data_IF_596152798124
#
_entry.id   IF_596152798124
#
_cell.length_a   1.000
_cell.length_b   1.000
_cell.length_c   1.000
_cell.angle_alpha   90.00
_cell.angle_beta   90.00
_cell.angle_gamma   90.00
#
_symmetry.space_group_name_H-M   'P 1'
#
loop_
_entity.id
_entity.type
_entity.pdbx_description
1 polymer ?
#
# COMPACT_ATOMS: atom_id res chain seq x y z
N UNK A 1 3.65 -15.09 -1.06
CA UNK A 1 4.21 -15.38 0.26
C UNK A 1 4.57 -15.12 1.29
N UNK A 2 5.22 -13.66 1.47
CA UNK A 2 5.80 -12.67 2.18
C UNK A 2 4.39 -11.86 3.00
N UNK A 3 3.25 -11.80 2.12
CA UNK A 3 1.90 -10.90 2.33
C UNK A 3 1.35 -11.57 3.34
N UNK A 4 1.38 -12.94 3.00
CA UNK A 4 0.83 -14.07 4.05
C UNK A 4 1.11 -14.02 5.21
N UNK A 5 2.27 -13.67 5.17
CA UNK A 5 3.37 -13.55 6.71
C UNK A 5 2.80 -12.73 7.18
N UNK A 6 2.18 -11.25 6.79
CA UNK A 6 1.71 -10.27 7.41
C UNK A 6 0.27 -10.15 8.00
N UNK A 7 -0.03 -10.46 6.78
CA UNK A 7 -1.61 -10.89 7.55
C UNK A 7 -1.82 -12.14 8.28
N UNK A 8 -0.90 -12.76 8.23
CA UNK A 8 -1.29 -13.62 9.78
C UNK A 8 -0.75 -13.26 10.79
N UNK A 9 0.35 -12.80 10.98
CA UNK A 9 0.92 -12.26 12.32
C UNK A 9 0.15 -11.41 12.77
N UNK A 10 -0.44 -10.22 11.86
CA UNK A 10 -1.58 -9.43 12.61
C UNK A 10 -2.92 -10.04 13.02
N UNK A 11 -3.21 -10.86 12.18
CA UNK A 11 -4.27 -11.72 12.36
C UNK A 11 -4.15 -12.51 13.74
N UNK A 12 -2.77 -13.21 14.18
CA UNK A 12 -2.62 -14.18 15.54
C UNK A 12 -2.79 -13.79 16.47
N UNK A 13 -1.66 -12.28 16.47
CA UNK A 13 -1.20 -11.78 17.32
C UNK A 13 -2.04 -10.37 18.37
N UNK A 14 -2.31 -10.70 19.11
CA UNK A 14 -3.44 -9.64 19.91
C UNK A 14 -2.84 -7.97 19.97
N UNK A 15 -1.59 -8.00 20.60
CA UNK A 15 -0.37 -7.23 20.13
C UNK A 15 -0.62 -6.08 18.92
N UNK A 16 -0.76 -6.76 17.99
CA UNK A 16 -0.73 -6.21 16.72
C UNK A 16 -1.49 -5.98 15.98
N UNK A 17 -3.24 -5.98 16.57
CA UNK A 17 -4.09 -5.62 16.42
C UNK A 17 -4.46 -4.13 16.84
N UNK A 18 -3.38 -2.96 16.12
CA UNK A 18 -3.67 -1.97 16.17
C UNK A 18 -4.41 -1.09 15.06
N UNK A 19 -5.68 0.19 14.89
CA UNK A 19 -5.67 0.73 13.99
C UNK A 19 -4.83 0.81 12.67
N UNK A 20 -3.43 0.58 12.85
CA UNK A 20 -2.31 1.39 11.92
C UNK A 20 -1.86 0.07 11.11
N UNK A 21 -1.88 -1.17 12.18
CA UNK A 21 -1.79 -2.27 11.74
C UNK A 21 -2.75 -2.80 10.99
N UNK A 22 -3.92 -2.78 11.15
CA UNK A 22 -5.49 -3.49 10.56
C UNK A 22 -5.37 -2.71 9.07
N UNK A 23 -5.03 -1.54 9.16
CA UNK A 23 -4.80 -1.04 7.26
C UNK A 23 -3.65 -1.56 6.42
N UNK A 24 -1.89 -2.30 7.27
CA UNK A 24 -1.31 -2.47 7.04
C UNK A 24 -1.55 -3.88 6.23
N UNK A 25 -2.51 -4.85 7.30
CA UNK A 25 -3.24 -6.06 6.71
C UNK A 25 -3.71 -5.88 5.59
N UNK A 26 -4.78 -5.13 5.63
CA UNK A 26 -5.58 -4.87 4.51
C UNK A 26 -4.90 -4.70 2.96
N UNK A 27 -3.93 -3.82 3.25
CA UNK A 27 -2.91 -3.54 2.10
C UNK A 27 -2.23 -4.68 1.46
N UNK A 28 -1.99 -5.25 2.61
CA UNK A 28 -1.09 -6.68 2.32
C UNK A 28 -2.10 -7.81 2.04
N UNK A 29 -3.64 -7.99 2.37
CA UNK A 29 -4.41 -8.53 1.08
C UNK A 29 -4.65 -8.39 -0.33
N UNK A 30 -4.84 -6.68 -0.51
CA UNK A 30 -4.89 -6.64 -1.62
C UNK A 30 -3.41 -6.73 -2.71
N UNK A 31 -2.72 -6.77 -1.93
CA UNK A 31 -1.08 -7.26 -2.82
C UNK A 31 -1.02 -8.66 -2.76
N UNK A 32 -1.31 -9.35 -1.53
CA UNK A 32 -1.58 -10.90 -2.06
C UNK A 32 -2.33 -11.42 -3.13
N UNK A 33 -3.70 -10.43 -3.37
CA UNK A 33 -4.61 -11.12 -4.26
C UNK A 33 -4.11 -10.55 -5.62
N UNK A 34 -3.02 -9.25 -5.73
CA UNK A 34 -2.48 -9.24 -6.93
C UNK A 34 -1.54 -10.33 -7.13
N UNK A 35 -0.81 -10.90 -6.28
CA UNK A 35 0.02 -11.79 -6.49
C UNK A 35 -0.33 -13.16 -6.93
N UNK A 36 -1.59 -13.82 -6.35
CA UNK A 36 -2.03 -14.76 -6.49
C UNK A 36 -3.20 -15.04 -7.78
N UNK A 37 -4.25 -13.71 -7.96
CA UNK A 37 -4.70 -13.66 -9.20
C UNK A 37 -4.44 -13.31 -10.65
N UNK A 38 -3.60 -11.70 -10.02
CA UNK A 38 -3.23 -10.99 -11.86
C UNK A 38 -1.96 -11.51 -12.22
N UNK A 39 -0.95 -11.47 -11.58
CA UNK A 39 0.60 -11.89 -11.60
C UNK A 39 0.95 -13.06 -12.91
N UNK A 40 -0.05 -14.30 -12.33
CA UNK A 40 -0.23 -15.70 -13.32
C UNK A 40 -0.90 -15.21 -14.34
N UNK A 41 -2.09 -14.21 -14.56
CA UNK A 41 -2.83 -14.13 -15.80
C UNK A 41 -1.61 -13.00 -16.60
N UNK A 42 -1.35 -12.07 -16.01
CA UNK A 42 -0.25 -11.34 -16.91
C UNK A 42 0.94 -11.93 -17.32
N UNK A 43 1.72 -13.11 -16.72
CA UNK A 43 2.29 -13.60 -16.95
C UNK A 43 2.20 -14.87 -18.06
N UNK A 44 0.71 -15.24 -18.11
CA UNK A 44 0.36 -15.98 -19.23
C UNK A 44 -0.11 -15.09 -20.45
N UNK A 45 -0.50 -13.81 -20.29
CA UNK A 45 -0.30 -12.95 -21.50
C UNK A 45 1.19 -12.69 -22.14
N UNK A 46 2.56 -12.82 -21.52
CA UNK A 46 3.27 -12.42 -22.12
C UNK A 46 4.07 -13.32 -22.85
N UNK A 47 3.84 -14.67 -22.44
CA UNK A 47 4.48 -16.23 -22.89
C UNK A 47 3.47 -16.75 -24.16
N UNK A 48 2.54 -16.37 -24.23
CA UNK A 48 1.82 -16.42 -25.08
C UNK A 48 1.03 -14.89 -26.36
N UNK A 49 1.03 -15.91 -27.56
CA UNK A 49 1.13 -14.62 -28.88
C UNK A 49 -0.48 -14.19 -28.80
N UNK A 50 -1.28 -14.96 -28.37
CA UNK A 50 -2.71 -14.98 -28.51
C UNK A 50 -3.45 -15.34 -27.05
N UNK A 51 -4.42 -14.53 -26.71
CA UNK A 51 -5.01 -14.83 -25.74
C UNK A 51 -6.16 -15.88 -25.13
N UNK A 52 -5.44 -17.21 -24.35
CA UNK A 52 -6.46 -18.14 -24.36
C UNK A 52 -7.29 -18.52 -23.27
N UNK A 53 -7.22 -17.16 -22.48
CA UNK A 53 -7.97 -17.65 -21.22
C UNK A 53 -9.69 -17.08 -21.29
N UNK A 54 -9.90 -16.78 -22.87
CA UNK A 54 -10.96 -16.15 -22.99
C UNK A 54 -11.89 -15.11 -22.94
N UNK A 55 -13.10 -14.72 -23.29
CA UNK A 55 -13.95 -13.21 -23.01
C UNK A 55 -14.11 -13.03 -21.82
N UNK A 56 -14.10 -13.89 -20.74
CA UNK A 56 -14.58 -13.89 -19.56
C UNK A 56 -13.55 -13.58 -18.44
N UNK A 57 -12.02 -13.67 -18.57
CA UNK A 57 -10.88 -13.39 -18.22
C UNK A 57 -10.38 -12.29 -18.87
N UNK A 58 -10.44 -11.69 -20.35
CA UNK A 58 -10.39 -10.86 -20.72
C UNK A 58 -10.92 -9.70 -20.43
N UNK A 59 -12.43 -9.78 -19.93
CA UNK A 59 -13.18 -8.57 -19.41
C UNK A 59 -12.22 -8.68 -17.97
N UNK A 60 -12.30 -9.10 -16.73
CA UNK A 60 -12.06 -9.38 -15.69
C UNK A 60 -10.95 -9.27 -15.30
N UNK A 61 -10.09 -9.39 -15.83
CA UNK A 61 -8.72 -9.01 -15.13
C UNK A 61 -7.88 -8.10 -15.54
N UNK A 62 -8.34 -7.00 -16.50
CA UNK A 62 -8.12 -5.81 -16.11
C UNK A 62 -8.78 -4.63 -15.11
N UNK A 63 -10.06 -5.60 -15.12
CA UNK A 63 -10.42 -4.64 -13.70
C UNK A 63 -10.14 -5.46 -12.37
N UNK A 64 -9.85 -6.52 -12.17
CA UNK A 64 -9.27 -7.21 -10.70
C UNK A 64 -7.96 -6.28 -10.88
N UNK A 65 -7.41 -6.29 -11.85
CA UNK A 65 -5.93 -5.26 -11.64
C UNK A 65 -5.92 -4.06 -11.18
N UNK A 66 -6.89 -3.11 -11.84
CA UNK A 66 -6.58 -2.01 -11.34
C UNK A 66 -7.91 -1.56 -10.20
N UNK A 67 -8.44 -2.47 -10.07
CA UNK A 67 -9.24 -2.37 -8.75
C UNK A 67 -8.56 -2.09 -7.46
N UNK A 68 -7.53 -3.94 -7.55
CA UNK A 68 -6.46 -3.95 -6.32
C UNK A 68 -5.48 -2.80 -6.09
N UNK A 69 -4.79 -2.36 -7.50
CA UNK A 69 -3.96 -0.87 -7.69
C UNK A 69 -4.72 0.38 -6.69
N UNK A 70 -5.95 0.41 -7.27
CA UNK A 70 -6.28 1.52 -6.89
C UNK A 70 -6.66 1.38 -4.90
N UNK A 71 -7.21 0.20 -4.90
CA UNK A 71 -7.30 0.28 -3.66
C UNK A 71 -5.85 -0.11 -2.54
N UNK A 72 -4.80 -0.18 -3.09
CA UNK A 72 -3.49 -0.30 -2.78
C UNK A 72 -3.04 0.94 -2.08
N UNK A 73 -3.03 2.02 -3.41
CA UNK A 73 -3.09 2.88 -3.46
C UNK A 73 -3.89 4.17 -1.87
N UNK A 74 -5.23 4.04 -2.38
CA UNK A 74 -6.12 4.48 -1.38
C UNK A 74 -5.81 3.44 0.64
N UNK A 75 -5.01 2.75 0.38
CA UNK A 75 -5.18 1.97 2.00
C UNK A 75 -3.38 3.43 2.63
N UNK A 76 -2.35 2.99 0.99
CA UNK A 76 -1.40 4.07 1.51
C UNK A 76 -1.57 5.54 1.78
N UNK A 77 -2.64 5.94 1.00
CA UNK A 77 -3.07 7.15 1.60
C UNK A 77 -3.67 7.20 2.82
N UNK A 78 -4.17 6.34 3.19
CA UNK A 78 -4.77 6.45 4.87
C UNK A 78 -4.05 6.18 5.87
N UNK A 79 -3.02 5.03 5.08
CA UNK A 79 -1.83 5.37 6.68
C UNK A 79 -0.56 6.39 6.52
N UNK A 80 -0.67 7.21 5.08
CA UNK A 80 0.03 8.30 5.76
C UNK A 80 -0.94 9.52 6.20
N UNK A 81 -2.24 9.59 6.35
CA UNK A 81 -3.32 10.62 7.03
C UNK A 81 -3.13 9.85 8.34
N UNK A 82 -3.45 8.70 8.91
CA UNK A 82 -3.29 8.19 10.10
C UNK A 82 -1.71 8.24 10.86
N UNK A 83 -0.78 8.10 9.96
CA UNK A 83 0.56 8.57 10.81
C UNK A 83 0.80 9.89 10.96
N UNK A 84 0.32 11.12 9.95
CA UNK A 84 0.09 12.55 10.24
C UNK A 84 -0.51 12.67 11.57
N UNK A 85 -1.54 12.72 11.34
CA UNK A 85 -2.56 12.17 12.93
C UNK A 85 -2.01 12.31 13.95
N UNK A 86 -1.20 10.76 14.25
CA UNK A 86 -0.13 10.26 15.49
C UNK A 86 0.52 11.18 15.38
N UNK A 87 1.76 11.63 14.72
CA UNK A 87 2.95 12.41 15.04
C UNK A 87 2.57 13.83 15.12
N UNK A 88 1.31 14.25 14.22
CA UNK A 88 1.63 16.06 14.85
C UNK A 88 0.63 16.31 15.30
N UNK A 89 -0.38 15.32 16.20
CA UNK A 89 -1.87 16.06 16.78
C UNK A 89 -1.66 14.62 18.01
N UNK A 90 -0.77 14.02 19.03
CA UNK A 90 -1.10 13.07 19.39
C UNK A 90 -2.58 13.19 20.21
N UNK A 91 -2.69 14.13 21.07
CA UNK A 91 -3.45 14.33 22.17
C UNK A 91 -4.82 14.36 21.83
N UNK A 92 -5.50 14.94 20.84
CA UNK A 92 -6.96 15.14 20.34
C UNK A 92 -7.59 14.10 19.13
N UNK A 93 -6.14 13.06 18.39
CA UNK A 93 -6.45 11.95 17.36
C UNK A 93 -6.71 11.01 17.91
N UNK A 94 -6.01 10.51 18.87
CA UNK A 94 -6.29 8.99 19.74
C UNK A 94 -7.95 8.74 19.92
N UNK A 95 -8.32 9.80 20.49
CA UNK A 95 -10.19 9.66 20.39
C UNK A 95 -10.79 9.39 19.15
N UNK A 96 -9.61 9.65 17.85
CA UNK A 96 -10.65 9.71 16.58
C UNK A 96 -10.17 8.19 15.60
N UNK A 97 -9.10 8.17 16.18
CA UNK A 97 -8.12 6.96 15.32
C UNK A 97 -8.80 5.70 16.35
N UNK A 98 -10.00 5.27 16.27
CA UNK A 98 -10.83 3.84 16.85
C UNK A 98 -10.42 2.53 15.43
N UNK A 99 -10.82 1.80 15.83
CA UNK A 99 -10.49 0.56 14.90
C UNK A 99 -11.91 0.37 14.26
N UNK A 100 -13.04 1.31 14.67
CA UNK A 100 -14.20 0.84 14.51
C UNK A 100 -13.94 1.74 13.18
N UNK A 101 -13.65 3.20 12.84
CA UNK A 101 -13.61 4.67 11.83
C UNK A 101 -12.41 3.92 10.99
N UNK A 102 -11.53 3.12 11.42
CA UNK A 102 -10.25 2.52 10.53
C UNK A 102 -11.02 1.37 9.46
N UNK A 103 -11.73 0.69 9.75
CA UNK A 103 -12.54 -0.73 9.75
C UNK A 103 -13.20 0.15 8.38
N UNK A 104 -14.25 1.49 8.52
CA UNK A 104 -14.92 2.11 7.78
C UNK A 104 -14.85 2.71 6.91
N UNK A 105 -13.19 2.95 7.15
CA UNK A 105 -12.55 3.86 6.09
C UNK A 105 -11.66 2.38 5.52
N UNK A 106 -11.26 1.41 5.64
CA UNK A 106 -11.53 0.13 5.09
C UNK A 106 -12.01 -0.31 4.00
N UNK A 107 -13.47 -0.34 4.40
CA UNK A 107 -14.69 -0.30 3.77
C UNK A 107 -14.76 0.28 2.63
N UNK A 108 -14.40 1.84 2.81
CA UNK A 108 -15.35 2.95 2.02
C UNK A 108 -14.18 2.71 0.62
N UNK A 109 -12.88 2.19 1.26
CA UNK A 109 -11.40 2.24 0.28
C UNK A 109 -11.37 1.27 -1.09
N UNK A 110 -12.19 -0.30 -0.59
CA UNK A 110 -12.99 -0.87 -1.28
C UNK A 110 -13.43 -1.23 -2.16
N UNK A 111 -14.89 -0.62 -1.61
CA UNK A 111 -15.94 -0.30 -2.50
C UNK A 111 -15.77 1.46 -2.89
N UNK A 112 -15.21 1.88 -3.09
CA UNK A 112 -15.10 3.31 -3.93
C UNK A 112 -13.89 3.07 -5.24
N UNK A 113 -12.96 2.01 -4.65
CA UNK A 113 -11.56 1.33 -5.70
C UNK A 113 -12.40 0.42 -6.64
N UNK A 114 -13.23 -0.53 -6.58
CA UNK A 114 -14.25 -1.18 -6.82
C UNK A 114 -15.45 -0.51 -8.03
N UNK A 115 -15.92 0.32 -7.15
CA UNK A 115 -17.14 0.92 -7.93
C UNK A 115 -16.48 1.61 -9.29
N UNK A 116 -15.32 2.59 -8.99
CA UNK A 116 -14.72 3.72 -9.73
C UNK A 116 -14.31 2.80 -11.07
N UNK A 117 -13.58 1.60 -11.00
CA UNK A 117 -13.25 0.69 -11.78
C UNK A 117 -14.19 0.18 -12.45
N UNK A 118 -15.34 -0.38 -12.15
CA UNK A 118 -15.96 -0.94 -12.50
C UNK A 118 -16.80 -0.21 -13.69
N UNK A 119 -17.50 1.76 -13.45
CA UNK A 119 -17.32 2.61 -14.42
C UNK A 119 -15.92 2.84 -15.29
N UNK A 120 -15.26 2.80 -14.93
CA UNK A 120 -13.75 3.16 -15.76
C UNK A 120 -14.05 2.26 -16.98
N UNK A 121 -13.90 1.21 -16.23
CA UNK A 121 -13.86 -0.37 -17.48
C UNK A 121 -15.32 -0.86 -18.37
N UNK A 122 -15.99 0.17 -18.25
CA UNK A 122 -17.94 -0.96 -18.01
C UNK A 122 -17.81 -1.42 -19.89
N UNK A 123 -16.90 -0.35 -20.68
CA UNK A 123 -17.42 -0.85 -22.00
C UNK A 123 -16.22 -1.60 -21.95
N UNK A 124 -15.09 -1.75 -21.56
CA UNK A 124 -14.40 -3.09 -21.65
C UNK A 124 -14.86 -4.68 -21.10
N UNK A 125 -15.64 -3.88 -19.98
CA UNK A 125 -16.34 -5.33 -19.42
C UNK A 125 -17.27 -5.56 -20.07
N UNK A 126 -18.27 -4.97 -21.09
CA UNK A 126 -19.12 -5.53 -22.07
C UNK A 126 -18.88 -5.92 -22.58
N UNK A 127 -17.86 -5.33 -23.70
CA UNK A 127 -17.52 -5.77 -24.98
C UNK A 127 -16.08 -6.00 -25.63
N UNK A 128 -15.18 -6.69 -24.95
CA UNK A 128 -13.66 -6.84 -24.35
C UNK A 128 -13.10 -7.44 -25.50
N UNK A 129 -13.43 -7.57 -26.74
CA UNK A 129 -13.07 -7.75 -28.05
C UNK A 129 -13.24 -6.80 -29.10
N UNK A 130 -13.51 -5.68 -28.65
CA UNK A 130 -14.07 -4.33 -29.47
C UNK A 130 -12.59 -3.87 -30.19
N UNK A 131 -11.49 -3.64 -29.48
CA UNK A 131 -10.43 -2.73 -30.06
C UNK A 131 -9.59 -4.08 -30.42
N UNK A 132 -9.72 -5.17 -30.57
CA UNK A 132 -8.78 -6.44 -31.13
C UNK A 132 -9.01 -6.52 -32.45
N UNK A 133 -7.20 -6.56 -32.95
CA UNK A 133 -6.98 -6.36 -34.37
C UNK A 133 -6.92 -7.73 -35.63
N UNK A 134 -6.90 -8.97 -34.04
CA UNK A 134 -6.57 -10.19 -34.60
C UNK A 134 -7.14 -10.83 -33.61
N UNK A 135 -7.78 -12.02 -34.09
CA UNK A 135 -8.65 -12.87 -33.13
C UNK A 135 -7.79 -13.58 -32.17
N UNK A 136 -8.07 -13.63 -30.81
CA UNK A 136 -7.06 -14.07 -29.75
C UNK A 136 -6.42 -12.77 -28.81
N UNK A 137 -6.39 -11.87 -29.22
CA UNK A 137 -5.84 -10.20 -28.44
C UNK A 137 -6.96 -9.73 -27.19
N UNK A 138 -6.12 -9.43 -26.53
CA UNK A 138 -7.22 -9.03 -25.44
C UNK A 138 -6.44 -7.42 -25.08
N UNK A 139 -7.36 -6.29 -25.83
CA UNK A 139 -6.55 -5.17 -25.36
C UNK A 139 -7.64 -4.00 -24.36
N UNK A 140 -7.24 -3.42 -23.75
CA UNK A 140 -8.11 -2.43 -23.01
C UNK A 140 -7.69 -1.07 -23.85
N UNK A 141 -8.62 -0.64 -24.33
CA UNK A 141 -8.27 0.99 -24.65
C UNK A 141 -9.47 2.03 -23.99
N UNK A 142 -9.08 2.95 -23.50
CA UNK A 142 -9.53 3.65 -22.13
C UNK A 142 -9.23 5.13 -23.08
N UNK A 143 -10.63 5.68 -23.38
CA UNK A 143 -10.73 6.65 -24.14
C UNK A 143 -10.00 8.12 -23.55
N UNK A 144 -9.84 9.01 -24.13
CA UNK A 144 -8.38 10.29 -23.73
C UNK A 144 -9.58 10.73 -22.69
N UNK A 145 -10.90 10.84 -22.40
CA UNK A 145 -11.10 11.93 -21.30
C UNK A 145 -11.24 11.41 -19.97
N UNK A 146 -11.68 9.91 -19.87
CA UNK A 146 -11.47 8.69 -19.20
C UNK A 146 -10.46 8.58 -18.32
N UNK A 147 -9.39 8.68 -19.16
CA UNK A 147 -8.11 8.63 -19.48
C UNK A 147 -6.92 9.74 -18.46
N UNK A 148 -7.50 11.10 -18.86
CA UNK A 148 -7.10 12.08 -18.20
C UNK A 148 -7.90 12.17 -16.78
N UNK A 149 -8.99 11.71 -16.66
CA UNK A 149 -9.45 11.94 -15.30
C UNK A 149 -9.18 10.50 -14.29
N UNK A 150 -8.93 9.62 -14.66
CA UNK A 150 -8.22 8.43 -14.04
C UNK A 150 -6.81 9.16 -13.77
N UNK A 151 -5.71 9.82 -14.35
CA UNK A 151 -4.64 10.13 -14.61
C UNK A 151 -4.57 11.13 -12.86
N UNK A 152 -5.32 12.16 -13.11
CA UNK A 152 -5.63 12.98 -11.67
C UNK A 152 -6.20 12.08 -10.28
N UNK A 153 -7.21 11.46 -10.91
CA UNK A 153 -8.49 10.83 -9.47
C UNK A 153 -6.76 9.98 -8.98
N UNK A 154 -6.84 9.20 -9.80
CA UNK A 154 -5.97 7.64 -9.23
C UNK A 154 -4.42 7.95 -9.18
N UNK A 155 -3.76 8.70 -9.19
CA UNK A 155 -2.06 9.21 -9.83
C UNK A 155 -1.88 10.60 -8.86
N UNK A 156 -1.92 11.49 -9.55
CA UNK A 156 -2.04 12.56 -9.01
C UNK A 156 -1.98 13.38 -7.58
N UNK A 157 -3.75 13.36 -7.49
CA UNK A 157 -4.29 13.64 -6.18
C UNK A 157 -3.69 13.03 -5.20
N UNK A 158 -3.81 11.58 -4.65
CA UNK A 158 -3.56 10.65 -4.00
C UNK A 158 -1.85 10.77 -3.92
N UNK A 159 -0.92 10.98 -4.64
CA UNK A 159 0.45 11.61 -4.90
C UNK A 159 0.51 12.77 -4.30
N UNK A 160 0.05 13.55 -4.34
CA UNK A 160 -0.46 15.01 -3.86
C UNK A 160 -0.28 14.78 -2.39
N UNK A 161 -1.25 13.97 -1.90
CA UNK A 161 -1.81 14.30 -0.39
C UNK A 161 -0.52 13.33 -0.21
N UNK A 162 0.19 12.55 -0.03
CA UNK A 162 0.93 11.55 0.60
C UNK A 162 2.09 12.05 0.54
N UNK A 163 2.85 12.83 -0.56
CA UNK A 163 3.74 13.70 -0.50
C UNK A 163 3.66 14.99 0.78
N UNK A 164 2.51 15.65 0.65
CA UNK A 164 2.30 16.97 1.46
C UNK A 164 2.45 16.11 2.54
N UNK A 165 1.78 15.67 3.20
CA UNK A 165 1.43 14.73 4.42
C UNK A 165 2.70 14.14 4.99
N UNK A 166 3.31 13.51 3.77
CA UNK A 166 4.99 13.18 4.72
C UNK A 166 5.66 13.95 4.96
N UNK A 167 5.98 15.49 4.18
CA UNK A 167 6.93 16.30 4.16
C UNK A 167 6.15 17.06 5.85
N UNK A 168 4.68 17.23 5.81
CA UNK A 168 4.56 17.81 7.09
C UNK A 168 4.89 16.87 8.47
N UNK A 169 4.44 15.86 8.60
CA UNK A 169 5.32 14.76 9.05
C UNK A 169 7.05 14.76 9.41
N UNK A 170 7.66 14.95 8.63
CA UNK A 170 9.65 15.03 8.48
C UNK A 170 9.83 16.42 8.86
N UNK A 171 9.44 17.69 9.06
CA UNK A 171 9.02 18.90 9.13
C UNK A 171 8.98 18.91 10.93
N UNK A 172 7.70 18.17 11.34
CA UNK A 172 7.31 18.06 12.66
C UNK A 172 8.34 17.14 13.37
N UNK A 173 8.66 16.08 12.92
CA UNK A 173 9.87 15.03 13.60
C UNK A 173 11.44 15.96 13.52
N UNK A 174 11.67 16.83 13.13
CA UNK A 174 12.71 17.56 12.89
C UNK A 174 12.81 18.33 13.70
N UNK A 175 11.38 19.43 13.88
CA UNK A 175 11.42 20.03 14.96
C UNK A 175 11.10 19.88 16.19
N UNK A 176 10.88 18.44 16.55
CA UNK A 176 11.03 17.79 17.83
C UNK A 176 12.31 17.64 18.18
N UNK A 177 12.96 16.83 17.51
CA UNK A 177 14.52 16.84 17.99
C UNK A 177 15.10 17.60 18.40
N UNK A 178 15.01 19.15 17.59
CA UNK A 178 15.57 20.05 17.84
C UNK A 178 15.52 20.47 19.53
N UNK A 179 13.89 20.42 19.67
CA UNK A 179 13.49 20.95 20.71
C UNK A 179 14.46 20.61 22.05
N UNK A 180 14.28 19.21 22.07
CA UNK A 180 14.89 18.41 22.83
C UNK A 180 16.59 18.35 23.14
N UNK A 181 17.22 18.75 21.78
CA UNK A 181 18.07 18.94 21.82
C UNK A 181 18.96 20.09 22.18
N UNK A 182 17.75 21.08 22.68
CA UNK A 182 18.17 22.94 23.38
C UNK A 182 17.78 22.78 24.44
N UNK A 183 16.52 21.71 25.03
CA UNK A 183 16.79 21.42 26.22
C UNK A 183 17.25 20.49 26.96
N UNK A 184 18.02 18.99 26.38
CA UNK A 184 19.46 18.29 26.99
C UNK A 184 20.37 19.66 27.26
N UNK A 185 20.46 20.26 26.45
CA UNK A 185 21.58 21.52 26.79
C UNK A 185 21.42 22.14 27.76
N UNK A 186 20.24 22.52 28.61
CA UNK A 186 19.60 23.25 29.60
C UNK A 186 19.37 22.52 30.74
N UNK A 187 19.64 21.48 30.54
CA UNK A 187 19.36 20.28 31.95
C UNK A 187 19.48 19.37 31.79
N UNK A 188 20.49 18.35 33.42
CA UNK A 188 20.81 17.06 33.01
C UNK A 188 19.76 15.85 33.53
N UNK A 189 18.91 16.01 32.84
CA UNK A 189 17.52 15.37 33.06
C UNK A 189 17.51 14.69 32.15
N UNK A 190 17.81 13.04 31.46
CA UNK A 190 17.70 12.40 30.94
C UNK A 190 16.14 12.10 30.54
N UNK A 191 15.53 12.33 30.06
CA UNK A 191 14.21 12.22 29.14
C UNK A 191 14.20 11.61 28.14
N UNK A 192 13.42 10.26 28.52
CA UNK A 192 12.96 8.91 27.82
C UNK A 192 13.67 9.52 26.12
N UNK A 193 14.57 9.39 25.29
CA UNK A 193 14.93 8.77 23.83
C UNK A 193 14.45 7.94 23.08
N UNK A 194 14.11 6.85 24.09
CA UNK A 194 13.58 5.73 23.44
C UNK A 194 12.02 5.87 22.26
N UNK A 195 10.85 6.69 22.98
CA UNK A 195 9.73 6.77 22.03
C UNK A 195 9.88 7.46 20.78
N UNK A 196 10.91 8.47 21.24
CA UNK A 196 11.22 9.46 19.72
C UNK A 196 12.36 8.88 18.73
N UNK A 197 12.76 7.99 19.09
CA UNK A 197 13.79 7.14 17.97
C UNK A 197 12.74 6.37 17.48
N UNK A 198 11.42 5.61 18.09
CA UNK A 198 10.72 4.44 17.59
C UNK A 198 10.12 5.81 16.36
N UNK A 199 9.22 6.78 16.86
CA UNK A 199 8.35 7.83 15.71
C UNK A 199 9.68 7.70 14.75
N UNK A 200 10.62 8.34 14.81
CA UNK A 200 11.39 8.68 13.42
C UNK A 200 11.38 7.88 12.85
N UNK A 201 11.79 6.72 13.24
CA UNK A 201 11.86 5.42 12.53
C UNK A 201 10.94 5.03 11.55
N UNK A 202 9.46 5.02 11.91
CA UNK A 202 8.39 4.35 11.71
C UNK A 202 7.98 5.90 10.98
N UNK A 203 8.30 7.36 10.68
CA UNK A 203 8.41 7.94 9.54
C UNK A 203 9.24 7.90 8.64
N UNK A 204 10.66 7.32 8.76
CA UNK A 204 11.73 7.01 7.57
C UNK A 204 10.85 5.53 6.55
N UNK A 205 10.14 4.79 7.29
CA UNK A 205 9.76 3.72 6.75
C UNK A 205 8.48 4.24 5.85
N UNK A 206 7.51 5.54 6.62
CA UNK A 206 6.32 5.82 5.07
C UNK A 206 7.49 6.07 4.64
N UNK A 207 8.15 7.77 4.57
CA UNK A 207 9.11 7.76 3.43
C UNK A 207 9.56 6.73 2.12
N UNK A 208 9.83 6.13 2.69
CA UNK A 208 10.57 5.09 1.87
C UNK A 208 9.77 4.10 0.98
N UNK A 209 8.27 4.15 1.62
CA UNK A 209 7.01 3.35 1.22
C UNK A 209 6.45 4.01 -0.11
N UNK A 210 6.89 5.27 0.38
CA UNK A 210 6.31 6.65 -0.11
C UNK A 210 7.27 7.17 -1.73
N UNK A 211 8.58 6.77 -1.65
CA UNK A 211 9.03 6.48 -2.48
C UNK A 211 8.98 5.57 -3.80
N UNK A 212 9.36 4.48 -3.10
CA UNK A 212 9.24 3.00 -3.99
C UNK A 212 7.49 3.05 -4.80
N UNK A 213 6.59 3.44 -3.94
CA UNK A 213 5.50 3.61 -4.60
C UNK A 213 5.70 4.84 -5.42
N UNK A 214 6.15 5.45 -5.59
CA UNK A 214 6.39 6.99 -6.48
C UNK A 214 7.34 6.18 -7.92
N UNK A 215 8.20 5.54 -7.65
CA UNK A 215 9.22 5.26 -8.60
C UNK A 215 8.45 3.93 -9.47
N UNK A 216 7.64 2.87 -8.91
CA UNK A 216 6.53 1.61 -9.88
C UNK A 216 5.41 2.68 -10.25
N UNK A 217 4.92 3.07 -10.04
CA UNK A 217 3.96 4.24 -10.93
C UNK A 217 4.11 5.25 -11.59
N UNK A 218 4.74 6.23 -11.43
CA UNK A 218 5.34 7.03 -12.28
C UNK A 218 5.17 6.48 -13.76
N UNK A 219 6.26 5.57 -14.09
CA UNK A 219 6.01 5.28 -15.41
C UNK A 219 5.47 4.96 -16.38
N UNK A 220 3.81 4.53 -15.56
CA UNK A 220 2.90 3.95 -15.56
C UNK A 220 1.82 5.41 -16.72
N UNK A 221 2.24 6.76 -15.82
CA UNK A 221 1.58 7.68 -16.59
C UNK A 221 2.13 8.52 -17.71
N UNK A 222 3.54 8.35 -17.48
CA UNK A 222 4.38 8.90 -18.75
C UNK A 222 3.59 9.45 -20.17
N UNK A 223 3.18 8.04 -21.06
CA UNK A 223 2.70 8.06 -21.94
C UNK A 223 1.49 9.54 -21.80
N UNK A 224 0.76 8.94 -21.03
CA UNK A 224 -0.48 9.62 -20.54
C UNK A 224 -0.37 11.50 -20.25
N UNK A 225 0.78 11.46 -19.81
CA UNK A 225 1.66 13.07 -19.51
C UNK A 225 2.19 13.49 -21.23
N UNK A 226 2.61 13.08 -21.79
CA UNK A 226 3.07 13.08 -22.45
C UNK A 226 2.39 13.76 -24.25
N UNK A 227 1.20 13.24 -23.59
CA UNK A 227 -0.25 13.59 -25.06
C UNK A 227 0.34 12.24 -25.78
N UNK A 228 0.68 11.16 -25.90
CA UNK A 228 1.00 10.14 -26.59
C UNK A 228 0.04 8.90 -26.44
N UNK A 229 -0.95 8.56 -27.27
CA UNK A 229 -1.65 7.62 -27.28
C UNK A 229 -1.42 6.31 -27.16
N UNK A 230 -2.45 5.45 -26.54
CA UNK A 230 -1.57 4.22 -25.78
C UNK A 230 -1.15 3.30 -26.84
N UNK A 231 -0.81 3.27 -28.15
CA UNK A 231 -0.65 2.62 -28.71
C UNK A 231 1.21 2.22 -28.66
N UNK A 232 1.45 2.86 -27.36
CA UNK A 232 2.72 2.29 -27.26
C UNK A 232 3.07 0.87 -27.72
N UNK A 233 4.80 0.34 -27.65
CA UNK A 233 4.61 -0.84 -27.77
C UNK A 233 4.65 -1.92 -27.13
N UNK A 234 4.14 -2.81 -27.13
CA UNK A 234 3.56 -4.23 -26.70
C UNK A 234 4.73 -4.50 -25.43
N UNK A 235 5.57 -4.22 -25.69
CA UNK A 235 7.17 -4.24 -24.50
C UNK A 235 6.78 -3.40 -23.84
N UNK A 236 6.83 -2.27 -23.60
CA UNK A 236 6.61 -1.35 -23.17
C UNK A 236 5.36 -1.22 -21.80
N UNK A 237 4.50 -1.49 -22.49
CA UNK A 237 2.95 -1.26 -21.81
C UNK A 237 3.15 -2.75 -20.60
N UNK A 238 3.58 -3.56 -21.04
CA UNK A 238 4.47 -4.74 -20.37
C UNK A 238 5.78 -4.62 -19.31
N UNK A 239 6.46 -4.25 -19.86
CA UNK A 239 7.62 -3.52 -19.11
C UNK A 239 6.51 -2.65 -17.55
N UNK A 240 6.15 -1.84 -17.52
CA UNK A 240 5.58 -1.14 -16.72
C UNK A 240 4.72 -1.90 -15.98
N UNK A 241 3.78 -2.69 -16.26
CA UNK A 241 2.53 -3.48 -15.67
C UNK A 241 3.35 -4.48 -14.53
N UNK A 242 4.41 -5.18 -15.22
CA UNK A 242 5.60 -5.83 -14.06
C UNK A 242 5.97 -4.44 -13.07
N UNK A 243 6.55 -3.18 -12.86
CA UNK A 243 7.10 -2.56 -12.52
C UNK A 243 6.06 -2.31 -11.78
N UNK A 244 4.15 -1.98 -12.22
CA UNK A 244 3.52 -1.59 -11.10
C UNK A 244 3.45 -2.38 -9.85
N UNK A 245 3.46 -4.36 -10.84
CA UNK A 245 2.92 -5.27 -10.06
C UNK A 245 4.10 -5.63 -8.92
N UNK A 246 5.41 -5.27 -8.83
CA UNK A 246 6.19 -5.75 -8.10
C UNK A 246 6.46 -4.32 -6.75
N UNK A 247 5.76 -3.31 -7.09
CA UNK A 247 5.78 -2.74 -5.90
C UNK A 247 4.90 -3.35 -4.61
N UNK A 248 3.72 -4.52 -5.05
CA UNK A 248 3.08 -5.38 -3.70
C UNK A 248 3.91 -6.55 -3.20
N UNK A 249 5.37 -6.59 -4.23
CA UNK A 249 6.25 -7.44 -3.55
C UNK A 249 7.04 -6.80 -2.83
N UNK A 250 7.32 -5.40 -2.47
CA UNK A 250 8.10 -4.78 -1.73
C UNK A 250 8.34 -3.94 -0.91
N UNK A 251 6.46 -4.24 -0.46
CA UNK A 251 6.04 -3.67 0.91
C UNK A 251 6.26 -4.45 2.20
N UNK A 252 5.75 -6.40 1.95
CA UNK A 252 6.52 -6.76 2.91
C UNK A 252 8.09 -7.11 3.17
N UNK A 253 8.74 -6.34 1.66
CA UNK A 253 10.39 -6.16 2.46
C UNK A 253 10.65 -5.33 2.87
N UNK A 254 9.79 -4.10 2.93
CA UNK A 254 10.13 -2.83 3.87
C UNK A 254 9.78 -3.12 4.65
N UNK A 255 8.35 -3.95 5.44
CA UNK A 255 8.22 -4.43 7.21
C UNK A 255 9.07 -5.33 7.09
N UNK A 256 9.87 -5.75 7.02
CA UNK A 256 11.03 -6.98 7.71
C UNK A 256 12.14 -5.44 7.78
N UNK A 257 12.60 -4.91 6.90
CA UNK A 257 13.51 -4.24 7.26
C UNK A 257 13.25 -3.07 8.22
N UNK A 258 11.84 -2.49 8.66
CA UNK A 258 12.21 -1.33 9.14
C UNK A 258 11.47 -1.43 10.79
N UNK A 259 10.60 -2.72 10.41
CA UNK A 259 9.48 -2.87 11.70
C UNK A 259 9.95 -4.28 12.51
N UNK A 260 10.07 -3.57 13.76
CA UNK A 260 11.17 -4.81 14.56
C UNK A 260 10.18 -5.88 14.80
N UNK A 261 8.63 -5.86 14.95
CA UNK A 261 7.91 -6.35 15.15
C UNK A 261 7.55 -7.68 14.39
N UNK A 262 7.61 -7.39 13.03
CA UNK A 262 7.17 -8.11 11.85
C UNK A 262 8.33 -9.22 11.91
N UNK A 263 9.54 -8.59 12.25
CA UNK A 263 10.98 -9.23 12.28
C UNK A 263 10.36 -10.33 13.70
N UNK A 264 10.73 -10.28 14.43
CA UNK A 264 9.81 -10.82 15.93
C UNK A 264 8.24 -11.86 15.34
N UNK A 265 7.64 -11.20 14.59
CA UNK A 265 7.30 -12.35 14.50
C UNK A 265 6.83 -13.80 13.54
N UNK A 266 7.93 -13.09 12.15
CA UNK A 266 8.88 -14.21 11.43
C UNK A 266 9.14 -15.28 11.84
N UNK A 267 10.61 -14.85 13.02
CA UNK A 267 10.79 -15.95 14.11
C UNK A 267 10.33 -16.74 14.38
N UNK A 268 8.98 -16.38 15.56
CA UNK A 268 8.22 -17.25 16.08
C UNK A 268 7.64 -18.41 14.86
N UNK A 269 7.17 -17.90 13.83
CA UNK A 269 6.33 -18.71 12.87
C UNK A 269 7.26 -19.61 12.31
N UNK A 270 8.37 -19.03 12.00
CA UNK A 270 9.59 -20.16 11.85
C UNK A 270 10.37 -20.92 12.62
N UNK A 271 10.03 -20.45 13.50
CA UNK A 271 10.92 -21.32 14.88
C UNK A 271 9.25 -22.25 15.37
N UNK A 272 8.37 -22.30 14.54
CA UNK A 272 6.96 -22.95 15.08
C UNK A 272 6.58 -22.39 16.65
N UNK A 273 7.37 -21.61 17.14
CA UNK A 273 6.81 -21.52 18.44
C UNK A 273 5.39 -20.80 18.70
N UNK A 274 4.89 -20.29 17.80
CA UNK A 274 3.12 -19.96 17.26
C UNK A 274 2.46 -21.43 17.70
N UNK A 275 2.89 -22.52 17.52
CA UNK A 275 2.00 -23.79 18.34
C UNK A 275 1.95 -23.71 19.81
N UNK A 276 2.87 -23.12 20.33
CA UNK A 276 2.77 -22.81 22.39
C UNK A 276 1.49 -22.40 22.38
N UNK A 277 1.24 -23.08 23.57
CA UNK A 277 -0.02 -22.37 24.36
C UNK A 277 0.40 -20.62 24.81
N UNK A 278 -0.95 -20.03 25.08
CA UNK A 278 -0.35 -18.89 25.06
C UNK A 278 0.50 -17.54 24.04
N UNK A 279 0.89 -18.21 22.59
CA UNK A 279 1.50 -17.56 21.35
C UNK A 279 0.99 -16.19 21.11
N UNK A 280 -0.29 -16.54 21.46
CA UNK A 280 -1.22 -14.97 21.14
C UNK A 280 -0.68 -13.61 22.08
N UNK A 281 -0.56 -14.02 23.16
CA UNK A 281 -0.39 -12.96 23.61
C UNK A 281 1.49 -12.90 24.16
N UNK A 282 2.33 -12.87 22.95
CA UNK A 282 3.77 -12.59 23.31
C UNK A 282 4.27 -11.11 23.05
N UNK A 283 4.43 -10.31 24.12
CA UNK A 283 4.91 -8.77 24.28
C UNK A 283 5.52 -8.68 22.83
N UNK A 284 5.37 -8.18 21.73
CA UNK A 284 6.31 -7.53 21.26
C UNK A 284 6.68 -6.11 20.94
N UNK A 285 6.07 -4.97 22.02
CA UNK A 285 6.35 -4.03 22.24
C UNK A 285 7.01 -4.06 24.12
N UNK A 286 8.41 -4.14 24.50
CA UNK A 286 9.23 -3.82 25.64
C UNK A 286 7.60 -2.78 26.16
N UNK A 287 7.15 -3.17 27.51
CA UNK A 287 6.79 -1.85 28.60
C UNK A 287 7.59 -1.17 28.83
N UNK A 288 7.07 0.12 28.57
CA UNK A 288 7.28 1.26 29.26
C UNK A 288 7.84 0.91 30.85
N UNK A 289 8.88 0.88 31.93
CA UNK A 289 8.51 0.93 33.02
C UNK A 289 7.13 1.52 33.56
N UNK A 290 6.54 1.53 34.08
CA UNK A 290 6.10 2.16 34.79
C UNK A 290 6.57 2.85 36.19
N UNK A 291 6.72 3.70 35.92
CA UNK A 291 7.47 4.87 37.35
C UNK A 291 6.00 4.68 37.90
N UNK A 292 6.19 4.09 39.17
CA UNK A 292 5.45 3.84 40.26
C UNK A 292 6.16 5.35 41.11
#
# INVERSE_FOLDING_TARGET
MLNSLVVFSISHFRQLQTPTNTLLQSLAVSDLLLGLLVMPVEGLRYIETCWLLGRLMCALSPYILYSLISTSLGHMVLISVIRYLTICDPLQNTLKITMTNVNICICICWTSANVYNGLVLMEHLQQPYRFSSCHGECIVVINHIPGTADLFITFVVPCTVMIVLYVKVFVVALSQVRLIQSQTAASSVRAAPTAKRSQRKAARTLGILVVVFLMCFCPSYYPTLIGEDNSTSWSYTSIITWIMLINSCLNPLIYALFYPWFRKAIKLIFTFRIMQAHSQDVIFINPLPLVS
#
